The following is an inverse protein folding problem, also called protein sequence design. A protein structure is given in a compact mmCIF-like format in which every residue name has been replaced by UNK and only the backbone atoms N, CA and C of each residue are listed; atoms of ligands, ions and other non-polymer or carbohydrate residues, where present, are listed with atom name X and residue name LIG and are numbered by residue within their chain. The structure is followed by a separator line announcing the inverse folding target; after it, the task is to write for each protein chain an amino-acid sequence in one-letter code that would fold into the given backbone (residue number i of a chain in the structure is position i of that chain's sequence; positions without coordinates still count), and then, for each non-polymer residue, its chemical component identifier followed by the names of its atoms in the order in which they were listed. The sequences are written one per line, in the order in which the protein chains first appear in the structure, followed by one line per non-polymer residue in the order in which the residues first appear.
data_IF_796131114118
#
_entry.id   IF_796131114118
#
_cell.length_a   1.000
_cell.length_b   1.000
_cell.length_c   1.000
_cell.angle_alpha   90.00
_cell.angle_beta   90.00
_cell.angle_gamma   90.00
#
_symmetry.space_group_name_H-M   'P 1'
#
loop_
_entity.id
_entity.type
_entity.pdbx_description
1 polymer ?
#
# COMPACT_ATOMS: atom_id res chain seq x y z
N UNK A 1 -7.12 -1.23 17.15
CA UNK A 1 -6.59 -1.01 17.26
C UNK A 1 -5.27 -1.40 16.51
N UNK A 2 -4.21 -0.57 15.78
CA UNK A 2 -3.16 -1.39 15.01
C UNK A 2 -2.24 -1.79 16.24
N UNK A 3 -2.03 -1.12 17.50
CA UNK A 3 -1.08 -2.01 18.36
C UNK A 3 -1.61 -3.00 19.08
N UNK A 4 -3.36 -3.48 19.22
CA UNK A 4 -3.61 -4.68 19.47
C UNK A 4 -2.67 -5.59 17.97
N UNK A 5 -3.35 -5.14 17.06
CA UNK A 5 -3.10 -6.20 15.97
C UNK A 5 -1.47 -6.43 15.67
N UNK A 6 -0.62 -5.40 16.22
CA UNK A 6 1.13 -5.88 16.57
C UNK A 6 1.56 -6.35 17.27
N UNK A 7 0.44 -6.53 18.39
CA UNK A 7 0.63 -7.32 19.39
C UNK A 7 0.63 -9.01 19.43
N UNK A 8 -0.80 -8.76 18.45
CA UNK A 8 -0.73 -10.00 18.02
C UNK A 8 -0.22 -10.89 17.12
N UNK A 9 0.49 -10.07 16.42
CA UNK A 9 1.02 -10.75 15.52
C UNK A 9 2.52 -10.97 16.28
N UNK A 10 2.70 -10.18 16.61
CA UNK A 10 4.14 -10.93 17.62
C UNK A 10 3.99 -11.86 18.66
N UNK A 11 2.48 -12.44 19.17
CA UNK A 11 2.09 -13.30 19.65
C UNK A 11 2.19 -14.69 18.96
N UNK A 12 2.20 -14.29 17.39
CA UNK A 12 1.66 -15.34 16.41
C UNK A 12 3.62 -15.93 15.91
N UNK A 13 4.26 -15.10 16.29
CA UNK A 13 5.29 -15.70 15.78
C UNK A 13 5.70 -14.74 14.42
N UNK A 14 5.16 -13.83 13.68
CA UNK A 14 5.02 -12.86 12.53
C UNK A 14 6.28 -12.43 12.42
N UNK A 15 7.14 -12.80 11.14
CA UNK A 15 8.32 -11.40 11.31
C UNK A 15 8.03 -10.24 10.35
N UNK A 16 7.02 -10.08 9.70
CA UNK A 16 6.46 -8.48 9.46
C UNK A 16 4.84 -8.33 9.24
N UNK A 17 4.48 -7.72 9.64
CA UNK A 17 2.71 -7.11 9.50
C UNK A 17 2.60 -5.76 8.81
N UNK A 18 1.81 -6.20 7.68
CA UNK A 18 1.40 -5.25 6.86
C UNK A 18 0.05 -4.53 6.98
N UNK A 19 -0.25 -3.49 7.06
CA UNK A 19 -1.13 -2.54 7.22
C UNK A 19 -1.95 -2.06 5.76
N UNK A 20 -2.95 -1.39 5.70
CA UNK A 20 -3.66 -1.32 4.59
C UNK A 20 -3.24 0.80 4.40
N UNK A 21 -3.47 0.87 2.72
CA UNK A 21 -3.45 2.19 2.94
C UNK A 21 -4.07 3.19 3.93
N UNK A 22 -4.26 4.68 4.23
CA UNK A 22 -4.67 5.10 5.16
C UNK A 22 -4.47 5.42 6.80
N UNK A 23 -4.10 3.59 6.86
CA UNK A 23 -3.93 3.32 8.39
C UNK A 23 -3.21 4.33 9.46
N UNK A 24 -2.09 5.18 8.59
CA UNK A 24 -1.36 6.23 9.42
C UNK A 24 -1.46 7.54 9.12
N UNK A 25 -2.54 8.46 9.82
CA UNK A 25 -2.32 10.00 9.56
C UNK A 25 -1.18 10.96 9.50
N UNK A 26 -1.36 11.68 8.85
CA UNK A 26 -0.27 12.45 8.86
C UNK A 26 0.48 13.20 9.64
N UNK A 27 2.10 13.03 10.15
CA UNK A 27 2.46 13.44 11.31
C UNK A 27 2.72 12.31 12.32
N UNK A 28 1.76 11.30 12.34
CA UNK A 28 1.29 10.16 13.57
C UNK A 28 2.41 9.53 13.45
N UNK A 29 3.10 9.10 14.60
CA UNK A 29 3.80 8.03 15.29
C UNK A 29 3.51 7.55 15.66
N UNK A 30 3.66 5.61 16.13
CA UNK A 30 3.08 4.98 17.01
C UNK A 30 3.29 5.25 18.29
N UNK A 31 1.81 4.65 18.99
CA UNK A 31 2.01 5.30 20.27
C UNK A 31 2.95 4.42 21.26
N UNK A 32 3.54 3.10 20.56
CA UNK A 32 4.73 2.20 21.14
C UNK A 32 5.02 1.87 20.33
N UNK A 33 6.56 1.31 20.98
CA UNK A 33 7.69 1.00 19.71
C UNK A 33 7.24 -0.04 18.70
N UNK A 34 7.22 -0.68 17.28
CA UNK A 34 6.70 -1.64 16.81
C UNK A 34 7.06 -2.85 17.52
N UNK A 35 6.59 -3.99 17.92
CA UNK A 35 7.41 -5.37 18.37
C UNK A 35 8.12 -5.83 17.25
N UNK A 36 7.44 -6.01 16.34
CA UNK A 36 7.95 -6.59 14.39
C UNK A 36 7.85 -5.20 13.32
N UNK A 37 8.68 -5.42 12.53
CA UNK A 37 8.78 -4.62 11.12
C UNK A 37 7.57 -4.64 11.01
N UNK A 38 6.95 -3.30 10.59
CA UNK A 38 5.58 -3.18 10.36
C UNK A 38 5.68 -2.20 8.55
N UNK A 39 5.30 -2.50 7.79
CA UNK A 39 4.85 -1.96 6.31
C UNK A 39 3.10 -1.49 6.99
N UNK A 40 3.37 0.08 6.30
CA UNK A 40 1.70 0.45 6.97
C UNK A 40 1.25 1.77 5.78
N UNK A 41 0.52 1.71 5.12
CA UNK A 41 0.01 2.69 4.56
C UNK A 41 -0.13 3.68 5.21
N UNK A 42 0.38 4.91 4.99
CA UNK A 42 0.18 6.48 5.52
C UNK A 42 0.08 7.68 4.88
N UNK A 43 -0.25 8.51 5.44
CA UNK A 43 0.17 10.00 4.83
C UNK A 43 1.61 10.51 5.42
N UNK A 44 2.57 11.23 4.49
CA UNK A 44 3.93 11.96 5.10
C UNK A 44 3.77 13.50 4.05
N UNK A 45 4.33 14.45 4.78
CA UNK A 45 4.80 15.60 4.51
C UNK A 45 5.98 15.45 3.82
N UNK A 46 6.04 15.68 2.73
CA UNK A 46 7.55 16.12 1.81
C UNK A 46 7.27 17.48 1.58
N UNK A 47 8.55 18.37 1.71
CA UNK A 47 8.22 19.69 1.59
C UNK A 47 7.37 20.37 1.44
N UNK A 48 6.36 19.99 2.40
CA UNK A 48 5.13 20.71 2.82
C UNK A 48 3.72 20.13 1.84
N UNK A 49 4.18 19.40 0.79
CA UNK A 49 3.08 18.65 0.32
C UNK A 49 2.99 17.12 0.82
N UNK A 50 1.43 16.83 0.78
CA UNK A 50 1.01 15.45 1.58
C UNK A 50 1.12 14.11 0.07
N UNK A 51 1.79 13.40 0.68
CA UNK A 51 1.91 12.23 -0.21
C UNK A 51 1.13 10.97 0.08
N UNK A 52 0.36 9.86 -0.10
CA UNK A 52 0.48 8.80 0.55
C UNK A 52 1.90 8.07 0.36
N UNK A 53 1.75 6.98 0.91
CA UNK A 53 3.15 6.17 1.33
C UNK A 53 3.23 5.19 1.60
N UNK A 54 3.74 3.48 1.58
CA UNK A 54 4.44 2.77 1.95
C UNK A 54 5.12 3.16 2.89
N UNK A 55 5.25 3.13 4.93
CA UNK A 55 5.93 3.34 5.30
C UNK A 55 6.35 2.14 6.02
N UNK A 56 7.88 2.12 6.36
CA UNK A 56 8.68 0.87 6.49
C UNK A 56 8.96 1.49 8.68
N UNK A 57 8.07 0.94 9.32
CA UNK A 57 9.01 0.87 10.77
C UNK A 57 9.66 -0.78 10.97
N UNK A 58 10.75 -0.03 11.62
CA UNK A 58 11.36 -0.63 11.71
C UNK A 58 11.83 -1.66 13.46
N UNK A 59 11.68 -2.69 13.67
CA UNK A 59 11.31 -3.14 14.82
C UNK A 59 12.16 -2.30 15.96
N UNK A 60 11.14 -2.07 16.98
CA UNK A 60 11.54 -0.84 18.12
C UNK A 60 11.77 0.24 18.08
N UNK A 61 10.92 0.67 16.70
CA UNK A 61 10.77 2.00 16.34
C UNK A 61 9.39 2.68 16.58
N UNK A 62 9.16 4.05 16.51
CA UNK A 62 7.92 4.85 16.68
C UNK A 62 7.64 5.79 15.65
N UNK A 63 8.40 6.08 14.75
CA UNK A 63 9.50 6.58 13.44
C UNK A 63 9.66 5.27 12.30
N UNK A 64 9.16 5.88 11.20
CA UNK A 64 9.46 5.06 9.86
C UNK A 64 10.49 5.34 9.59
N UNK A 65 11.50 4.27 9.01
CA UNK A 65 12.60 4.26 8.31
C UNK A 65 12.72 4.51 7.08
N UNK A 66 11.87 4.23 6.28
CA UNK A 66 11.81 4.31 5.09
C UNK A 66 10.54 5.03 4.35
N UNK A 67 10.03 5.31 3.37
CA UNK A 67 8.88 5.06 2.31
C UNK A 67 9.16 5.10 0.79
N UNK A 68 8.34 4.50 0.39
CA UNK A 68 7.71 4.24 -0.95
C UNK A 68 6.38 4.86 -1.20
N UNK A 69 6.41 6.50 -2.00
CA UNK A 69 5.35 7.38 -2.13
C UNK A 69 4.82 6.81 -3.10
N UNK A 70 3.25 7.36 -3.24
CA UNK A 70 2.71 6.80 -4.20
C UNK A 70 2.87 7.63 -5.56
N UNK A 71 3.20 7.28 -6.70
CA UNK A 71 3.10 7.67 -7.87
C UNK A 71 2.37 8.30 -8.97
N UNK A 72 1.72 6.97 -9.05
CA UNK A 72 0.45 7.65 -9.59
C UNK A 72 -1.12 7.78 -9.36
N UNK A 73 -1.30 8.68 -9.32
CA UNK A 73 -2.22 9.46 -8.51
C UNK A 73 -3.25 9.39 -8.97
N UNK A 74 -4.72 9.18 -8.49
CA UNK A 74 -6.50 9.10 -8.71
C UNK A 74 -6.47 10.40 -9.41
N UNK A 75 -6.90 10.58 -11.27
CA UNK A 75 -7.32 11.62 -11.67
C UNK A 75 -8.59 12.04 -10.59
N UNK A 76 -9.10 13.59 -10.15
CA UNK A 76 -10.16 14.12 -9.61
C UNK A 76 -10.47 13.21 -8.17
N UNK A 77 -9.97 12.69 -7.92
CA UNK A 77 -9.77 11.79 -6.04
C UNK A 77 -9.02 12.32 -5.45
N UNK A 78 -7.56 12.41 -6.12
CA UNK A 78 -6.47 12.53 -5.18
C UNK A 78 -5.59 13.49 -6.08
N UNK A 79 -6.00 14.18 -6.92
CA UNK A 79 -5.01 15.03 -7.72
C UNK A 79 -5.88 16.11 -8.81
N UNK A 80 -6.02 17.15 -8.98
CA UNK A 80 -6.51 17.85 -9.97
C UNK A 80 -6.06 18.39 -10.83
N UNK A 81 -6.10 18.36 -12.54
CA UNK A 81 -5.26 18.99 -13.28
C UNK A 81 -5.18 20.49 -13.32
N UNK A 82 -4.06 20.89 -13.56
CA UNK A 82 -3.86 22.29 -13.12
C UNK A 82 -4.50 22.95 -14.41
N UNK A 83 -5.19 22.80 -15.39
CA UNK A 83 -5.34 23.16 -16.25
C UNK A 83 -7.09 24.01 -15.98
N UNK A 84 -7.52 22.96 -14.73
CA UNK A 84 -8.79 23.20 -14.34
C UNK A 84 -9.05 24.80 -13.08
N UNK A 85 -7.91 24.88 -12.55
CA UNK A 85 -7.52 26.36 -12.08
C UNK A 85 -7.66 26.07 -10.72
N UNK A 86 -7.52 27.07 -9.55
CA UNK A 86 -7.29 26.24 -8.13
C UNK A 86 -8.69 26.27 -7.56
N UNK A 87 -9.86 27.13 -8.38
CA UNK A 87 -11.55 26.84 -7.89
C UNK A 87 -11.76 25.22 -8.01
N UNK A 88 -10.96 24.47 -8.53
CA UNK A 88 -11.42 22.73 -8.24
C UNK A 88 -10.52 21.88 -7.75
N UNK A 89 -9.53 22.44 -6.91
CA UNK A 89 -8.72 22.04 -5.78
C UNK A 89 -9.83 21.22 -4.71
N UNK A 90 -10.78 22.03 -4.23
CA UNK A 90 -11.78 21.70 -3.59
C UNK A 90 -12.40 20.28 -3.70
N UNK A 91 -12.60 19.56 -5.23
CA UNK A 91 -13.19 18.69 -5.74
C UNK A 91 -12.24 17.76 -5.22
N UNK A 92 -11.03 17.21 -5.18
CA UNK A 92 -10.03 16.56 -4.79
C UNK A 92 -10.54 15.88 -2.96
N UNK A 93 -10.91 14.62 -2.89
CA UNK A 93 -11.71 14.04 -2.14
C UNK A 93 -10.47 14.52 -0.73
N UNK A 94 -9.21 14.41 -1.22
CA UNK A 94 -8.23 14.18 -0.16
C UNK A 94 -7.26 15.88 0.02
N UNK A 95 -7.42 16.44 -0.81
CA UNK A 95 -6.65 17.77 -0.41
C UNK A 95 -5.94 18.15 -1.46
N UNK A 96 -5.78 16.93 -2.37
CA UNK A 96 -4.29 17.24 -3.53
C UNK A 96 -3.00 16.69 -3.38
N UNK A 97 -3.14 15.46 -3.28
CA UNK A 97 -1.83 14.98 -2.99
C UNK A 97 -0.92 15.50 -4.39
N UNK A 98 0.29 14.96 -3.60
CA UNK A 98 1.52 14.96 -4.74
C UNK A 98 2.53 13.93 -4.71
N UNK A 99 2.36 13.46 -6.05
CA UNK A 99 3.16 12.44 -6.78
C UNK A 99 4.65 12.34 -6.24
N UNK A 100 4.75 10.83 -5.64
CA UNK A 100 6.34 10.34 -5.24
C UNK A 100 7.39 10.68 -6.50
N UNK A 101 8.35 9.85 -6.86
CA UNK A 101 8.89 8.84 -7.46
C UNK A 101 8.39 7.87 -8.56
N UNK A 102 9.03 7.72 -9.69
CA UNK A 102 8.23 6.26 -10.30
C UNK A 102 8.91 5.06 -9.83
N UNK A 103 9.80 5.06 -9.14
CA UNK A 103 10.44 3.80 -9.00
C UNK A 103 9.08 3.06 -7.65
N UNK A 104 9.27 1.97 -7.44
CA UNK A 104 8.18 1.13 -7.14
C UNK A 104 9.20 -0.02 -6.09
N UNK A 105 10.32 0.11 -6.41
CA UNK A 105 11.44 -0.75 -5.25
C UNK A 105 11.70 -0.47 -3.89
N UNK A 106 11.49 -0.86 -3.24
CA UNK A 106 11.66 -0.80 -1.58
C UNK A 106 12.54 -1.86 -0.92
N UNK A 107 14.11 -1.50 -0.28
CA UNK A 107 14.81 -2.49 0.23
C UNK A 107 13.67 -2.69 1.97
N UNK A 108 13.85 -3.62 3.09
CA UNK A 108 13.20 -3.44 4.05
C UNK A 108 13.77 -4.50 5.56
N UNK A 109 15.12 -5.09 4.99
CA UNK A 109 16.15 -5.95 5.99
C UNK A 109 15.52 -7.31 5.40
N UNK A 110 14.08 -7.50 4.84
CA UNK A 110 14.25 -8.97 4.63
C UNK A 110 14.01 -9.03 2.65
N UNK A 111 13.32 -9.72 1.79
CA UNK A 111 13.35 -10.10 0.69
C UNK A 111 12.94 -8.51 0.18
N UNK A 112 13.20 -7.60 -1.10
CA UNK A 112 13.05 -6.43 -1.48
C UNK A 112 11.34 -6.62 -2.47
N UNK A 113 10.59 -5.70 -2.45
CA UNK A 113 9.72 -5.75 -2.59
C UNK A 113 9.52 -4.31 -3.85
N UNK A 114 8.01 -4.92 -5.04
CA UNK A 114 7.36 -4.12 -5.93
C UNK A 114 6.00 -3.47 -4.77
N UNK A 115 6.32 -1.80 -4.54
CA UNK A 115 5.04 -1.79 -4.09
C UNK A 115 4.38 -0.58 -4.86
N UNK A 116 2.68 -1.12 -4.50
CA UNK A 116 1.12 -0.67 -5.49
C UNK A 116 0.56 -0.49 -4.28
N UNK A 117 0.20 1.17 -4.63
CA UNK A 117 -0.82 1.58 -3.49
C UNK A 117 -1.88 2.19 -4.34
N UNK A 118 -3.11 1.15 -3.91
CA UNK A 118 -4.35 1.58 -4.86
C UNK A 118 -4.51 1.10 -6.21
N UNK A 119 -4.52 2.45 -6.56
CA UNK A 119 -4.79 2.48 -8.08
C UNK A 119 -3.91 2.16 -8.89
N UNK A 120 -2.59 2.04 -7.97
CA UNK A 120 -1.14 1.63 -8.84
C UNK A 120 -1.30 0.31 -9.07
N UNK A 121 -1.88 -0.87 -8.39
CA UNK A 121 -1.90 -2.37 -9.05
C UNK A 121 -2.21 -2.62 -10.50
N UNK A 122 -2.94 -1.48 -11.47
CA UNK A 122 -2.97 -1.03 -13.06
C UNK A 122 -2.31 -1.06 -13.72
N UNK A 123 -0.83 -0.57 -12.83
CA UNK A 123 0.05 -0.53 -13.74
C UNK A 123 1.18 -1.64 -13.68
N UNK A 124 0.91 -2.44 -14.32
CA UNK A 124 2.07 -3.79 -14.52
C UNK A 124 3.58 -3.22 -14.70
N UNK A 125 3.32 -2.13 -15.92
CA UNK A 125 4.67 -1.88 -16.23
C UNK A 125 5.51 -1.59 -15.45
N UNK A 126 4.98 -0.64 -14.63
CA UNK A 126 6.11 0.16 -13.31
C UNK A 126 6.80 -1.36 -12.26
N UNK A 127 5.35 -1.99 -12.12
CA UNK A 127 5.98 -2.96 -10.96
C UNK A 127 6.86 -3.79 -11.33
N UNK A 128 6.88 -4.31 -12.80
CA UNK A 128 7.97 -5.06 -13.95
C UNK A 128 8.93 -4.22 -13.47
N UNK A 129 9.33 -3.15 -13.64
CA UNK A 129 10.45 -2.27 -14.04
C UNK A 129 11.37 -2.44 -12.68
N UNK A 130 10.55 -2.32 -11.12
CA UNK A 130 10.65 -3.16 -9.74
C UNK A 130 11.23 -4.51 -9.41
N UNK A 131 10.66 -5.31 -10.43
CA UNK A 131 10.97 -7.01 -10.02
C UNK A 131 12.23 -7.08 -11.08
N UNK A 132 12.89 -5.40 -11.79
CA UNK A 132 13.99 -6.40 -12.92
C UNK A 132 15.13 -5.48 -12.38
N UNK A 133 14.80 -4.93 -11.19
CA UNK A 133 15.82 -4.24 -9.98
C UNK A 133 16.18 -4.64 -9.02
N UNK A 134 15.41 -5.70 -9.46
CA UNK A 134 16.12 -6.92 -8.08
C UNK A 134 14.50 -6.78 -6.49
N UNK A 135 13.18 -6.75 -7.06
CA UNK A 135 12.22 -6.39 -5.77
C UNK A 135 11.88 -8.30 -6.09
N UNK A 136 12.03 -8.83 -5.08
CA UNK A 136 11.21 -10.11 -4.94
C UNK A 136 9.91 -11.01 -4.83
N UNK A 137 9.32 -9.57 -4.14
CA UNK A 137 8.13 -9.81 -4.04
C UNK A 137 6.70 -9.04 -4.82
N UNK A 138 5.95 -9.09 -4.48
CA UNK A 138 4.68 -7.48 -5.11
C UNK A 138 3.89 -7.28 -3.27
N UNK A 139 4.06 -6.23 -2.97
CA UNK A 139 2.98 -5.69 -2.25
C UNK A 139 2.09 -4.61 -2.75
N UNK A 140 0.32 -5.01 -2.47
CA UNK A 140 -0.31 -3.98 -2.83
C UNK A 140 -0.87 -3.85 -1.86
N UNK A 141 -1.24 -2.70 -1.57
CA UNK A 141 -1.68 -1.76 -0.23
C UNK A 141 -3.20 -0.61 -0.83
N UNK A 142 -4.31 -1.16 -0.13
CA UNK A 142 -5.40 -0.22 -0.76
C UNK A 142 -6.26 0.31 0.36
N UNK A 143 -6.98 0.83 0.18
CA UNK A 143 -7.94 1.66 0.82
C UNK A 143 -9.41 1.92 -0.12
N UNK A 144 -10.13 0.30 0.07
CA UNK A 144 -11.24 0.04 -0.89
C UNK A 144 -12.56 0.40 0.01
N UNK A 145 -12.69 1.64 0.69
CA UNK A 145 -13.84 1.43 1.60
C UNK A 145 -14.57 2.49 0.77
N UNK A 146 -14.26 3.26 -0.43
CA UNK A 146 -15.67 4.18 -1.07
C UNK A 146 -15.67 3.31 -2.12
N UNK A 147 -15.92 2.27 -2.78
CA UNK A 147 -15.87 1.47 -4.25
C UNK A 147 -16.78 0.33 -3.51
N UNK A 148 -17.57 0.31 -4.80
CA UNK A 148 -18.39 -1.94 -4.67
C UNK A 148 -17.61 -2.24 -4.72
N UNK A 149 -18.75 -3.61 -3.98
CA UNK A 149 -17.96 -4.77 -4.16
C UNK A 149 -17.26 -5.08 -5.25
N UNK A 150 -18.11 -4.69 -6.49
CA UNK A 150 -17.55 -5.29 -8.24
C UNK A 150 -15.87 -4.92 -8.07
N UNK A 151 -15.57 -3.73 -8.11
CA UNK A 151 -14.59 -2.74 -7.89
C UNK A 151 -13.64 -3.55 -7.19
N UNK A 152 -14.07 -3.60 -5.74
CA UNK A 152 -12.84 -4.23 -4.81
C UNK A 152 -12.36 -5.68 -5.38
N UNK A 153 -13.50 -6.28 -6.38
CA UNK A 153 -12.97 -7.87 -6.65
C UNK A 153 -12.25 -7.90 -8.06
N UNK A 154 -12.31 -6.66 -8.67
CA UNK A 154 -11.61 -6.45 -9.68
C UNK A 154 -10.07 -5.98 -9.14
N UNK A 155 -9.75 -5.35 -8.03
CA UNK A 155 -8.84 -4.88 -7.85
C UNK A 155 -8.08 -6.29 -7.39
N UNK A 156 -8.96 -7.56 -7.19
CA UNK A 156 -7.98 -9.18 -6.72
C UNK A 156 -7.42 -9.41 -7.68
N UNK A 157 -8.31 -9.22 -8.66
CA UNK A 157 -8.39 -9.81 -10.64
C UNK A 157 -6.94 -9.45 -11.02
N UNK A 158 -6.82 -7.69 -10.88
CA UNK A 158 -5.63 -7.03 -10.76
C UNK A 158 -4.52 -7.69 -10.50
N UNK A 159 -4.60 -7.89 -8.68
CA UNK A 159 -3.39 -8.35 -8.21
C UNK A 159 -3.30 -9.86 -8.98
N UNK A 160 -3.80 -10.87 -8.67
CA UNK A 160 -3.58 -12.13 -9.71
C UNK A 160 -2.82 -11.94 -11.06
N UNK A 161 -3.35 -10.73 -11.77
CA UNK A 161 -2.70 -10.55 -13.16
C UNK A 161 -1.14 -10.31 -12.99
N UNK A 162 -1.10 -9.26 -11.96
CA UNK A 162 0.19 -8.74 -11.94
C UNK A 162 1.30 -9.98 -11.08
N UNK A 163 0.72 -10.97 -10.59
CA UNK A 163 1.43 -12.08 -9.88
C UNK A 163 2.21 -12.72 -11.35
N UNK A 164 1.05 -13.36 -12.29
CA UNK A 164 1.28 -13.71 -13.27
C UNK A 164 2.20 -13.36 -14.21
N UNK A 165 1.83 -12.02 -14.80
CA UNK A 165 2.99 -10.97 -15.54
C UNK A 165 3.99 -11.31 -15.00
N UNK A 166 4.34 -10.58 -13.57
CA UNK A 166 5.90 -10.59 -13.03
C UNK A 166 6.77 -11.81 -12.90
N UNK A 167 5.76 -13.18 -12.31
CA UNK A 167 6.06 -14.64 -12.18
C UNK A 167 6.65 -14.16 -10.34
N UNK A 168 6.03 -13.03 -10.06
CA UNK A 168 5.84 -13.06 -8.05
C UNK A 168 5.36 -13.51 -7.23
N UNK A 169 5.13 -13.33 -6.13
CA UNK A 169 4.20 -13.90 -4.97
C UNK A 169 3.91 -12.20 -4.58
N UNK A 170 2.48 -11.97 -4.33
CA UNK A 170 1.73 -11.25 -4.20
C UNK A 170 1.06 -11.23 -2.96
N UNK A 171 1.64 -10.15 -1.91
CA UNK A 171 0.40 -9.76 -0.77
C UNK A 171 -0.55 -8.65 -0.89
N UNK A 172 -1.90 -8.81 -0.82
CA UNK A 172 -2.73 -7.76 -1.53
C UNK A 172 -3.28 -7.21 0.00
N UNK A 173 -3.36 -5.74 0.59
CA UNK A 173 -4.18 -5.97 2.03
C UNK A 173 -4.85 -4.75 1.76
N UNK A 174 -5.94 -4.71 2.06
CA UNK A 174 -6.83 -3.54 2.10
C UNK A 174 -8.15 -3.88 3.02
N UNK A 175 -8.55 -2.21 3.28
CA UNK A 175 -9.01 -1.85 4.65
C UNK A 175 -10.52 -2.73 4.90
N UNK A 176 -11.28 -2.73 3.48
CA UNK A 176 -12.59 -3.30 3.47
C UNK A 176 -12.62 -4.21 1.99
N UNK A 177 -11.98 -4.46 1.71
CA UNK A 177 -11.66 -5.28 -0.07
C UNK A 177 -11.01 -6.39 0.52
N UNK A 178 -10.96 -7.52 -0.11
CA UNK A 178 -10.33 -8.41 -0.10
C UNK A 178 -8.62 -8.72 0.15
N UNK A 179 -8.19 -9.02 1.27
CA UNK A 179 -7.19 -9.28 1.59
C UNK A 179 -6.30 -11.10 1.00
N UNK A 180 -5.36 -10.68 0.38
CA UNK A 180 -4.99 -12.32 -0.31
C UNK A 180 -3.50 -11.71 -0.06
N UNK A 181 -3.41 -14.11 -0.04
CA UNK A 181 -1.75 -13.95 -0.64
C UNK A 181 -2.11 -14.85 -1.86
N UNK A 182 -1.11 -14.27 -2.81
CA UNK A 182 -1.16 -14.82 -4.24
C UNK A 182 -0.21 -15.39 -4.73
N UNK A 183 0.13 -16.59 -4.95
CA UNK A 183 1.17 -16.91 -5.87
C UNK A 183 1.62 -16.43 -7.66
N UNK A 184 3.24 -16.66 -7.37
CA UNK A 184 3.73 -16.25 -8.96
C UNK A 184 2.32 -17.03 -10.05
N UNK A 185 2.02 -18.15 -9.84
CA UNK A 185 0.86 -18.36 -10.70
C UNK A 185 -0.30 -17.74 -11.05
N UNK A 186 -0.66 -17.05 -9.77
CA UNK A 186 -2.00 -16.30 -9.53
C UNK A 186 -3.15 -16.79 -8.75
N UNK A 187 -2.62 -18.19 -8.38
CA UNK A 187 -3.01 -18.78 -7.44
C UNK A 187 -3.54 -18.19 -5.84
N UNK A 188 -4.75 -18.04 -5.34
CA UNK A 188 -4.82 -17.58 -4.17
C UNK A 188 -4.81 -18.61 -3.29
N UNK A 189 -3.76 -18.37 -2.14
CA UNK A 189 -3.13 -19.17 -1.40
C UNK A 189 -4.28 -19.06 0.12
N UNK A 190 -4.42 -17.55 0.21
CA UNK A 190 -5.24 -16.92 1.97
C UNK A 190 -6.19 -15.80 1.24
N UNK A 191 -7.52 -15.72 1.53
CA UNK A 191 -8.72 -15.15 1.44
C UNK A 191 -9.07 -14.54 2.76
N UNK A 192 -9.02 -13.64 3.11
CA UNK A 192 -9.81 -12.60 4.04
C UNK A 192 -11.29 -11.88 2.66
N UNK A 193 -12.11 -12.01 2.78
CA UNK A 193 -13.31 -11.70 1.76
C UNK A 193 -14.05 -10.34 2.33
N UNK A 194 -14.16 -9.55 1.41
CA UNK A 194 -14.56 -7.81 1.39
C UNK A 194 -15.64 -7.94 2.41
N UNK A 195 -15.37 -6.84 3.64
CA UNK A 195 -16.08 -6.55 4.81
C UNK A 195 -15.92 -7.50 5.91
N UNK A 196 -15.10 -8.80 5.71
CA UNK A 196 -14.86 -9.35 6.80
C UNK A 196 -13.79 -9.23 8.09
N UNK A 197 -13.80 -9.29 8.91
CA UNK A 197 -12.53 -8.86 9.88
C UNK A 197 -11.35 -10.08 10.21
N UNK A 198 -10.23 -9.70 9.80
CA UNK A 198 -9.38 -10.79 9.52
C UNK A 198 -8.72 -11.02 11.02
#
# INVERSE_FOLDING_TARGET
SLQAALDKAKEMDAFLMVAPEGTININQELLLPSPIPLLSGGFRLVAGAQRSSILLFNQNQTTFAKALDKHRLVPLGEWTPGFLGNNFRGLSALGGLEAGDSSRFLSWGGPAFAGAICYEISNGYSLSRAINNGAEWILAISNLDPYPLSLQRQFLSLAQLRSIETGRDLVSVSNTGPTALISSRGEIHSLIPPLEKG
#
